data_IF_863444193230
#
_entry.id   IF_863444193230
#
_cell.length_a   1.000
_cell.length_b   1.000
_cell.length_c   1.000
_cell.angle_alpha   90.00
_cell.angle_beta   90.00
_cell.angle_gamma   90.00
#
_symmetry.space_group_name_H-M   'P 1'
#
loop_
_entity.id
_entity.type
_entity.pdbx_description
1 polymer ?
#
# COMPACT_ATOMS: atom_id res chain seq x y z
N UNK A 1 -29.53 -21.85 4.36
CA UNK A 1 -29.82 -20.65 4.26
C UNK A 1 -29.48 -19.52 4.29
N UNK A 2 -30.29 -18.62 3.49
CA UNK A 2 -29.43 -17.28 2.80
C UNK A 2 -30.31 -16.14 3.50
N UNK A 3 -30.09 -15.86 4.77
CA UNK A 3 -30.66 -14.38 5.33
C UNK A 3 -30.10 -13.52 4.97
N UNK A 4 -30.50 -12.46 4.42
CA UNK A 4 -29.50 -11.51 4.26
C UNK A 4 -29.63 -10.54 5.60
N UNK A 5 -28.23 -10.36 6.14
CA UNK A 5 -28.61 -9.58 7.58
C UNK A 5 -29.57 -8.42 7.77
N UNK A 6 -29.94 -8.11 8.68
CA UNK A 6 -30.54 -6.47 8.78
C UNK A 6 -29.57 -5.66 9.00
N UNK A 7 -30.20 -4.43 8.54
CA UNK A 7 -28.98 -3.09 9.20
C UNK A 7 -28.68 -3.28 10.78
N UNK A 8 -29.56 -3.74 11.40
CA UNK A 8 -29.15 -4.17 13.05
C UNK A 8 -28.26 -4.88 13.17
N UNK A 9 -28.35 -6.25 12.78
CA UNK A 9 -27.26 -7.17 13.14
C UNK A 9 -25.48 -6.70 12.26
N UNK A 10 -26.03 -5.45 11.46
CA UNK A 10 -24.54 -5.11 11.39
C UNK A 10 -24.17 -4.76 11.93
N UNK A 11 -24.88 -3.39 12.61
CA UNK A 11 -24.75 -2.16 13.90
C UNK A 11 -24.52 -2.66 15.08
N UNK A 12 -25.07 -4.22 15.25
CA UNK A 12 -24.63 -4.61 16.55
C UNK A 12 -22.98 -5.75 15.99
N UNK A 13 -22.72 -6.18 14.79
CA UNK A 13 -21.67 -7.41 14.74
C UNK A 13 -20.42 -6.41 13.98
N UNK A 14 -20.47 -5.19 13.64
CA UNK A 14 -19.47 -4.96 12.71
C UNK A 14 -18.11 -4.67 13.24
N UNK A 15 -18.09 -4.75 14.49
CA UNK A 15 -16.38 -4.93 15.01
C UNK A 15 -16.31 -6.37 15.23
N UNK A 16 -17.10 -7.33 15.19
CA UNK A 16 -16.73 -9.07 15.51
C UNK A 16 -16.28 -9.40 14.47
N UNK A 17 -15.30 -10.34 14.55
CA UNK A 17 -14.20 -10.88 13.80
C UNK A 17 -13.75 -12.43 14.49
N UNK A 18 -13.56 -13.00 13.68
CA UNK A 18 -12.83 -14.36 14.35
C UNK A 18 -11.77 -14.62 15.60
N UNK A 19 -11.85 -14.77 16.37
CA UNK A 19 -10.25 -14.89 17.38
C UNK A 19 -8.79 -15.46 16.56
N UNK A 20 -9.00 -15.84 15.62
CA UNK A 20 -7.91 -16.30 14.84
C UNK A 20 -7.65 -15.69 13.56
N UNK A 21 -6.93 -14.04 14.21
CA UNK A 21 -6.81 -13.22 13.30
C UNK A 21 -5.58 -13.87 11.76
N UNK A 22 -4.78 -14.89 11.88
CA UNK A 22 -4.09 -15.34 11.47
C UNK A 22 -4.36 -16.29 10.39
N UNK A 23 -5.97 -16.99 10.17
CA UNK A 23 -6.31 -18.28 9.50
C UNK A 23 -6.74 -17.69 7.93
N UNK A 24 -6.31 -18.00 7.22
CA UNK A 24 -6.51 -17.20 6.02
C UNK A 24 -7.61 -18.87 4.98
N UNK A 25 -8.86 -17.64 4.96
CA UNK A 25 -9.44 -18.76 3.84
C UNK A 25 -9.64 -18.67 2.59
N UNK A 26 -9.34 -17.76 1.94
CA UNK A 26 -9.02 -17.24 0.68
C UNK A 26 -7.40 -17.77 -0.62
N UNK A 27 -7.97 -18.39 -0.94
CA UNK A 27 -5.97 -19.26 -2.02
C UNK A 27 -5.90 -17.99 -2.91
N UNK A 28 -6.61 -16.82 -3.31
CA UNK A 28 -6.12 -16.12 -4.17
C UNK A 28 -5.10 -15.17 -3.61
N UNK A 29 -4.15 -13.94 -4.66
CA UNK A 29 -3.59 -13.43 -4.30
C UNK A 29 -4.55 -12.00 -3.41
N UNK A 30 -3.94 -11.53 -2.18
CA UNK A 30 -4.97 -10.51 -1.55
C UNK A 30 -3.86 -9.19 -1.34
N UNK A 31 -3.84 -8.17 -2.01
CA UNK A 31 -3.46 -6.80 -1.77
C UNK A 31 -4.66 -6.04 -0.78
N UNK A 32 -3.71 -4.86 -0.30
CA UNK A 32 -4.58 -4.21 1.13
C UNK A 32 -4.30 -2.83 0.29
N UNK A 33 -4.70 -1.53 0.62
CA UNK A 33 -4.34 -0.54 0.48
C UNK A 33 -4.67 -0.30 1.54
N UNK A 34 -3.81 0.72 2.57
CA UNK A 34 -3.26 1.77 3.98
C UNK A 34 -2.99 3.18 2.77
N UNK A 35 -3.51 4.05 4.33
CA UNK A 35 -4.16 5.73 3.84
C UNK A 35 -3.56 6.24 5.07
N UNK A 36 -2.85 7.18 4.53
CA UNK A 36 -2.32 8.05 5.89
C UNK A 36 -3.11 8.85 6.37
N UNK A 37 -4.50 9.05 6.30
CA UNK A 37 -5.43 9.90 6.58
C UNK A 37 -6.47 9.19 7.16
N UNK A 38 -6.49 7.60 7.16
CA UNK A 38 -7.33 6.52 8.08
C UNK A 38 -6.06 5.60 9.39
N UNK A 39 -5.79 6.20 10.12
CA UNK A 39 -4.72 5.36 10.81
C UNK A 39 -5.25 4.70 11.12
N UNK A 40 -6.39 3.93 11.15
CA UNK A 40 -6.90 2.92 11.87
C UNK A 40 -6.29 1.48 10.85
N UNK A 41 -6.35 1.77 9.64
CA UNK A 41 -5.78 1.02 8.46
C UNK A 41 -4.62 0.29 8.57
N UNK A 42 -3.63 0.71 9.78
CA UNK A 42 -2.74 0.83 9.83
C UNK A 42 -2.47 -0.37 11.01
N UNK A 43 -3.43 -0.43 11.70
CA UNK A 43 -3.87 -1.67 12.77
C UNK A 43 -4.50 -2.67 12.18
N UNK A 44 -5.69 -2.61 11.29
CA UNK A 44 -6.15 -3.38 10.65
C UNK A 44 -5.06 -4.33 10.06
N UNK A 45 -3.99 -3.63 9.17
CA UNK A 45 -3.55 -4.12 8.34
C UNK A 45 -2.15 -5.14 9.12
N UNK A 46 -1.69 -4.72 10.67
CA UNK A 46 -1.10 -5.51 11.33
C UNK A 46 -1.48 -6.77 12.00
N UNK A 47 -3.21 -6.70 12.22
CA UNK A 47 -3.43 -7.41 12.69
C UNK A 47 -3.86 -8.35 11.60
N UNK A 48 -4.44 -8.42 10.84
CA UNK A 48 -5.11 -9.17 9.48
C UNK A 48 -3.65 -9.86 8.54
N UNK A 49 -2.61 -8.99 8.63
CA UNK A 49 -0.96 -9.57 8.39
C UNK A 49 -1.01 -10.38 7.00
N UNK A 50 -1.30 -12.07 8.17
CA UNK A 50 -0.79 -13.11 7.38
C UNK A 50 -2.00 -13.25 6.07
N UNK A 51 -3.45 -12.75 6.18
CA UNK A 51 -4.36 -12.22 4.97
C UNK A 51 -3.98 -12.25 3.91
N UNK A 52 -2.84 -11.32 3.99
CA UNK A 52 -2.45 -10.53 2.69
C UNK A 52 -0.71 -10.97 2.10
N UNK A 53 -0.97 -10.81 1.28
CA UNK A 53 0.13 -11.02 0.24
C UNK A 53 1.13 -9.70 0.07
N UNK A 54 0.56 -8.83 -0.02
CA UNK A 54 0.67 -7.50 -0.54
C UNK A 54 0.27 -6.19 0.09
N UNK A 55 0.73 -5.34 0.54
CA UNK A 55 0.40 -3.88 1.59
C UNK A 55 0.95 -2.73 0.36
N UNK A 56 -0.12 -2.03 0.20
CA UNK A 56 0.34 -0.87 -0.42
C UNK A 56 0.35 0.27 -0.26
N UNK A 57 1.11 0.74 0.80
CA UNK A 57 0.38 2.26 1.39
C UNK A 57 0.86 3.04 0.79
N UNK A 58 -0.22 4.45 0.95
CA UNK A 58 -0.62 5.39 -0.01
C UNK A 58 0.22 6.65 0.72
N UNK A 59 1.07 6.46 0.66
CA UNK A 59 2.17 7.96 0.69
C UNK A 59 2.83 8.88 -0.53
N UNK A 60 2.98 8.27 -1.40
CA UNK A 60 3.70 8.79 -2.28
C UNK A 60 3.11 9.35 -3.92
N UNK A 61 3.61 10.49 -3.93
CA UNK A 61 3.18 10.79 -5.13
C UNK A 61 4.56 11.61 -5.78
N UNK A 62 4.46 11.61 -7.06
CA UNK A 62 5.57 12.07 -8.26
C UNK A 62 4.98 13.22 -8.76
N UNK A 63 5.83 13.96 -8.77
CA UNK A 63 4.99 15.36 -9.06
C UNK A 63 5.98 16.06 -9.99
N UNK A 64 6.24 17.20 -11.08
CA UNK A 64 7.09 17.66 -11.37
C UNK A 64 7.00 19.31 -10.98
N UNK A 65 8.09 19.62 -10.85
CA UNK A 65 8.62 21.02 -10.83
C UNK A 65 9.46 21.43 -12.06
N UNK A 66 8.66 22.60 -12.68
CA UNK A 66 9.12 22.84 -14.07
C UNK A 66 8.80 20.96 -14.63
N UNK A 67 10.60 21.02 -15.16
CA UNK A 67 10.95 19.70 -16.05
C UNK A 67 11.52 18.26 -15.43
N UNK A 68 11.93 18.99 -13.73
CA UNK A 68 11.86 18.11 -12.68
C UNK A 68 10.90 17.31 -12.24
N UNK A 69 11.15 16.01 -12.13
CA UNK A 69 10.57 14.89 -11.44
C UNK A 69 11.23 14.58 -9.58
N UNK A 70 10.23 14.91 -8.56
CA UNK A 70 10.38 15.17 -7.66
C UNK A 70 9.57 13.93 -6.63
N UNK A 71 9.48 13.52 -5.49
CA UNK A 71 8.82 12.76 -5.23
C UNK A 71 8.45 12.99 -3.71
N UNK A 72 6.84 13.22 -3.55
CA UNK A 72 6.56 14.04 -2.27
C UNK A 72 5.73 12.50 -1.47
N UNK A 73 5.78 13.10 -0.42
CA UNK A 73 4.73 12.48 0.92
C UNK A 73 5.74 11.28 1.59
N UNK A 74 7.00 11.86 1.74
CA UNK A 74 8.06 10.62 2.54
C UNK A 74 7.90 10.91 3.40
N UNK A 75 7.57 11.99 4.11
CA UNK A 75 6.92 12.19 5.91
C UNK A 75 5.89 11.51 6.28
N UNK A 76 5.41 10.23 5.17
CA UNK A 76 4.05 9.49 5.61
C UNK A 76 4.55 8.30 6.32
N UNK A 77 6.35 7.92 5.95
CA UNK A 77 6.63 6.74 5.60
C UNK A 77 7.01 6.14 7.15
N UNK A 78 6.50 5.32 7.59
CA UNK A 78 6.46 4.27 8.95
C UNK A 78 7.16 3.37 8.77
N UNK A 79 8.66 3.30 9.10
CA UNK A 79 9.60 2.22 9.14
C UNK A 79 9.19 1.21 10.00
N UNK A 80 9.06 1.96 11.30
CA UNK A 80 8.58 1.00 12.20
C UNK A 80 7.69 -0.03 11.90
N UNK A 81 6.18 0.48 11.58
CA UNK A 81 5.08 -0.11 11.52
C UNK A 81 6.00 -0.86 10.14
N UNK A 82 6.58 -0.56 9.26
CA UNK A 82 6.83 -1.87 7.45
C UNK A 82 7.22 -2.83 8.67
N UNK A 83 8.21 -2.70 9.67
CA UNK A 83 8.87 -3.92 10.28
C UNK A 83 7.91 -5.07 10.82
N UNK A 84 7.20 -4.07 11.68
CA UNK A 84 6.14 -5.14 12.52
C UNK A 84 5.12 -5.29 11.47
N UNK A 85 4.51 -5.54 10.75
CA UNK A 85 3.74 -5.42 9.56
C UNK A 85 4.29 -6.93 8.91
N UNK A 86 5.63 -6.64 8.22
CA UNK A 86 6.82 -7.77 8.25
C UNK A 86 6.45 -8.83 9.22
N UNK A 87 6.63 -8.52 10.34
CA UNK A 87 7.35 -9.47 11.02
C UNK A 87 5.71 -10.22 11.35
N UNK A 88 4.61 -9.94 11.35
CA UNK A 88 3.18 -10.36 11.71
C UNK A 88 2.78 -11.20 10.06
N UNK A 89 2.81 -10.43 9.11
CA UNK A 89 2.56 -11.35 8.23
C UNK A 89 3.61 -12.51 7.41
N UNK A 90 4.73 -13.01 8.48
CA UNK A 90 5.74 -14.28 8.21
C UNK A 90 5.08 -15.03 8.54
N UNK A 91 5.08 -15.75 7.05
CA UNK A 91 3.97 -17.39 6.88
C UNK A 91 5.05 -18.31 7.21
N UNK A 92 4.34 -19.70 7.82
CA UNK A 92 5.45 -21.09 8.51
C UNK A 92 5.86 -21.21 6.90
N UNK A 93 5.70 -21.18 5.85
CA UNK A 93 6.38 -22.00 4.35
C UNK A 93 7.61 -20.55 4.38
N UNK A 94 7.82 -19.35 5.13
CA UNK A 94 8.59 -18.51 4.32
C UNK A 94 8.00 -17.54 3.98
N UNK A 95 7.24 -17.49 3.26
CA UNK A 95 6.81 -16.50 2.37
C UNK A 95 6.62 -15.22 3.31
N UNK A 96 6.85 -14.13 2.86
CA UNK A 96 6.84 -13.23 3.51
C UNK A 96 5.93 -11.88 3.12
N UNK A 97 5.07 -11.29 3.69
CA UNK A 97 4.29 -9.82 3.33
C UNK A 97 4.92 -9.13 2.36
N UNK A 98 4.77 -9.22 1.20
CA UNK A 98 4.96 -7.59 0.94
C UNK A 98 4.53 -6.61 0.71
N UNK A 99 5.29 -5.08 0.86
CA UNK A 99 5.05 -3.73 1.30
C UNK A 99 5.35 -3.18 -0.31
N UNK A 100 4.51 -2.90 -1.38
CA UNK A 100 4.57 -1.84 -2.67
C UNK A 100 4.17 -0.68 -2.35
N UNK A 101 4.92 0.48 -1.74
CA UNK A 101 4.26 1.67 -1.77
C UNK A 101 3.54 1.94 -3.05
N UNK A 102 2.33 2.79 -3.18
CA UNK A 102 1.74 3.41 -4.19
C UNK A 102 2.04 4.96 -4.67
N UNK A 103 2.17 5.22 -5.83
CA UNK A 103 3.01 5.98 -6.69
C UNK A 103 1.67 7.19 -7.82
N UNK A 104 1.12 8.08 -7.29
CA UNK A 104 0.34 8.73 -8.16
C UNK A 104 1.28 9.75 -8.89
N UNK A 105 0.87 10.07 -10.26
CA UNK A 105 1.49 10.88 -11.07
C UNK A 105 0.43 12.31 -10.74
N UNK A 106 0.72 13.79 -9.89
CA UNK A 106 0.30 13.96 -9.27
C UNK A 106 0.61 15.75 -9.80
N UNK A 107 -1.09 16.29 -10.23
CA UNK A 107 -0.98 17.58 -11.29
C UNK A 107 -0.39 17.04 -12.57
N UNK A 108 0.18 15.85 -13.16
CA UNK A 108 0.91 15.84 -14.64
C UNK A 108 -0.37 16.04 -15.54
N UNK A 109 0.41 17.59 -16.83
CA UNK A 109 -0.07 17.58 -17.34
C UNK A 109 -0.46 16.21 -19.00
N UNK A 110 -1.25 16.55 -19.82
CA UNK A 110 -0.98 15.66 -20.60
C UNK A 110 0.29 15.66 -21.93
N UNK A 111 0.88 17.04 -21.99
CA UNK A 111 1.96 17.21 -22.51
C UNK A 111 3.03 16.20 -21.13
N UNK A 112 3.02 16.50 -20.10
CA UNK A 112 4.17 15.37 -19.33
C UNK A 112 3.48 14.12 -19.39
N UNK A 113 2.66 13.73 -19.44
CA UNK A 113 2.55 11.79 -20.00
C UNK A 113 2.82 11.28 -21.32
N UNK A 114 2.27 12.35 -22.39
CA UNK A 114 3.19 12.50 -23.84
C UNK A 114 4.85 12.21 -23.72
N UNK A 115 5.36 13.27 -22.87
CA UNK A 115 7.14 13.66 -23.34
C UNK A 115 7.29 12.57 -22.31
N UNK A 116 6.79 11.83 -21.15
CA UNK A 116 7.28 10.63 -20.46
C UNK A 116 7.12 9.25 -21.37
N UNK A 117 5.91 9.40 -22.04
CA UNK A 117 5.74 8.14 -22.56
C UNK A 117 6.99 7.94 -23.95
N UNK A 118 6.63 8.80 -24.68
CA UNK A 118 7.72 8.98 -25.95
C UNK A 118 9.00 9.31 -25.40
N UNK A 119 9.34 10.32 -24.91
CA UNK A 119 10.97 10.27 -24.66
C UNK A 119 11.90 9.31 -23.49
N UNK A 120 12.60 8.47 -23.90
CA UNK A 120 13.67 7.19 -23.17
C UNK A 120 14.30 8.72 -22.03
N UNK A 121 14.97 9.61 -22.19
CA UNK A 121 15.28 10.44 -21.39
C UNK A 121 14.40 10.58 -19.91
N UNK A 122 13.16 10.91 -20.14
CA UNK A 122 12.45 11.14 -19.33
C UNK A 122 12.40 10.10 -18.37
N UNK A 123 11.95 8.57 -19.14
CA UNK A 123 11.85 7.70 -17.98
C UNK A 123 13.21 7.24 -17.17
N UNK A 124 13.95 7.74 -18.02
CA UNK A 124 15.31 7.22 -17.08
C UNK A 124 15.94 7.98 -16.04
N UNK A 125 15.33 9.22 -16.27
CA UNK A 125 15.01 10.51 -14.81
C UNK A 125 14.31 9.95 -13.76
N UNK A 126 12.57 9.55 -14.22
CA UNK A 126 11.86 9.34 -13.57
C UNK A 126 12.54 7.79 -13.01
N UNK A 127 13.04 6.78 -13.55
CA UNK A 127 13.41 5.48 -12.81
C UNK A 127 14.44 5.79 -11.99
N UNK A 128 15.44 6.63 -12.03
CA UNK A 128 16.67 7.17 -11.82
C UNK A 128 16.25 7.60 -9.88
N UNK A 129 14.98 8.52 -9.56
CA UNK A 129 14.11 8.89 -8.78
C UNK A 129 13.83 7.95 -7.72
N UNK A 130 12.73 6.74 -9.01
CA UNK A 130 12.28 5.79 -7.64
C UNK A 130 13.33 4.74 -7.19
N UNK A 131 14.40 4.73 -8.24
CA UNK A 131 15.55 3.49 -7.97
C UNK A 131 16.00 4.25 -6.43
N UNK A 132 16.28 5.66 -6.28
CA UNK A 132 17.21 6.41 -5.65
C UNK A 132 16.06 6.53 -3.96
N UNK A 133 14.91 6.06 -4.12
CA UNK A 133 14.12 6.27 -3.23
C UNK A 133 13.74 5.24 -2.29
N UNK A 134 13.93 3.37 -3.51
CA UNK A 134 14.31 2.32 -2.79
C UNK A 134 15.48 2.48 -1.27
N UNK A 135 16.47 2.82 -2.08
CA UNK A 135 18.01 2.61 -1.45
C UNK A 135 18.38 3.42 -0.20
N UNK A 136 17.20 4.28 0.36
CA UNK A 136 16.82 5.02 1.55
C UNK A 136 16.49 3.89 2.46
N UNK A 137 16.37 2.55 2.05
CA UNK A 137 16.13 1.40 3.40
C UNK A 137 14.76 1.67 3.91
N UNK A 138 13.93 2.40 3.29
CA UNK A 138 11.69 2.13 3.59
C UNK A 138 11.60 0.85 3.34
#
# INVERSE_FOLDING_TARGET
INMRPLPQDILEHNAAYYKDTTYRNFNGTVLGYVTAWNSHGYDVAKMFARKFDIISPVWFQIVKDGDEYKIAGGHDVDVNWMRELKRKGKQERGTTLKIFPRFIFDKFTERDFSRMLSLETERVRLNEILINLQKLRI
#
